data_IF_121899005612
#
_entry.id   IF_121899005612
#
_cell.length_a   1.000
_cell.length_b   1.000
_cell.length_c   1.000
_cell.angle_alpha   90.00
_cell.angle_beta   90.00
_cell.angle_gamma   90.00
#
_symmetry.space_group_name_H-M   'P 1'
#
loop_
_entity.id
_entity.type
_entity.pdbx_description
1 polymer ?
#
# COMPACT_ATOMS: atom_id res chain seq x y z
N UNK A 1 17.22 7.16 -16.11
CA UNK A 1 16.49 7.23 -15.35
C UNK A 1 15.97 5.85 -15.79
N UNK A 2 16.17 4.24 -15.51
CA UNK A 2 16.11 3.19 -15.94
C UNK A 2 13.96 3.16 -15.54
N UNK A 3 13.00 3.19 -16.47
CA UNK A 3 11.76 3.14 -15.98
C UNK A 3 10.99 2.30 -14.97
N UNK A 4 10.74 2.38 -14.41
CA UNK A 4 10.14 1.53 -13.37
C UNK A 4 9.13 0.80 -13.99
N UNK A 5 9.45 -1.06 -13.25
CA UNK A 5 8.29 -2.02 -13.78
C UNK A 5 6.47 -1.49 -13.83
N UNK A 6 5.90 -1.80 -14.47
CA UNK A 6 4.28 -1.43 -14.40
C UNK A 6 3.48 -2.18 -12.84
N UNK A 7 3.10 -1.25 -11.97
CA UNK A 7 2.86 -1.69 -10.84
C UNK A 7 1.56 -3.21 -10.98
N UNK A 8 0.70 -2.43 -11.93
CA UNK A 8 -0.02 -3.70 -12.88
C UNK A 8 0.11 -5.23 -12.92
N UNK A 9 1.15 -5.00 -13.66
CA UNK A 9 1.91 -5.94 -14.45
C UNK A 9 2.44 -6.85 -13.62
N UNK A 10 3.96 -6.01 -12.87
CA UNK A 10 4.79 -6.91 -12.18
C UNK A 10 4.93 -5.84 -10.69
N UNK A 11 3.78 -6.37 -9.43
CA UNK A 11 4.07 -5.62 -8.42
C UNK A 11 4.96 -5.61 -7.44
N UNK A 12 5.78 -6.90 -7.56
CA UNK A 12 7.02 -7.35 -6.79
C UNK A 12 7.44 -6.85 -7.48
N UNK A 13 8.12 -6.53 -8.96
CA UNK A 13 9.26 -5.96 -9.45
C UNK A 13 9.40 -4.79 -9.21
N UNK A 14 8.07 -3.66 -8.95
CA UNK A 14 8.24 -2.48 -8.85
C UNK A 14 8.13 -2.31 -7.65
N UNK A 15 7.70 -2.62 -6.51
CA UNK A 15 8.10 -2.56 -5.11
C UNK A 15 9.84 -2.71 -5.07
N UNK A 16 9.99 -4.00 -5.26
CA UNK A 16 12.26 -4.32 -5.90
C UNK A 16 12.52 -2.72 -6.34
N UNK A 17 11.87 -2.41 -7.23
CA UNK A 17 12.80 -1.05 -7.80
C UNK A 17 12.33 0.15 -7.30
N UNK A 18 11.53 0.68 -6.46
CA UNK A 18 11.09 1.74 -5.83
C UNK A 18 12.09 1.37 -4.47
N UNK A 19 12.46 0.42 -3.44
CA UNK A 19 13.56 0.06 -2.88
C UNK A 19 15.13 0.71 -3.73
N UNK A 20 15.15 1.14 -4.57
CA UNK A 20 16.42 1.26 -5.32
C UNK A 20 16.58 2.51 -5.58
N UNK A 21 15.40 3.26 -5.81
CA UNK A 21 14.65 4.44 -6.13
C UNK A 21 15.83 5.64 -5.26
N UNK A 22 16.43 6.36 -5.83
CA UNK A 22 16.68 7.68 -5.00
C UNK A 22 15.82 8.22 -4.29
N UNK A 23 14.43 8.45 -5.10
CA UNK A 23 13.23 9.19 -4.25
C UNK A 23 11.82 8.42 -4.59
N UNK A 24 11.83 7.18 -3.88
CA UNK A 24 10.88 6.34 -3.77
C UNK A 24 9.54 6.74 -3.78
N UNK A 25 9.19 7.98 -3.38
CA UNK A 25 7.70 9.04 -3.17
C UNK A 25 7.74 9.24 -4.55
N UNK A 26 8.67 9.74 -5.08
CA UNK A 26 8.37 10.32 -6.83
C UNK A 26 8.12 9.57 -7.62
N UNK A 27 9.05 8.67 -7.39
CA UNK A 27 9.29 7.02 -8.19
C UNK A 27 7.80 6.27 -8.09
N UNK A 28 7.53 6.53 -7.43
CA UNK A 28 5.70 5.68 -7.36
C UNK A 28 4.57 6.64 -7.71
N UNK A 29 4.58 7.94 -7.72
CA UNK A 29 4.12 9.41 -8.43
C UNK A 29 3.84 8.83 -9.69
N UNK A 30 5.10 8.95 -10.28
CA UNK A 30 5.63 8.76 -11.57
C UNK A 30 4.65 7.76 -12.63
N UNK A 31 4.69 6.67 -11.28
CA UNK A 31 4.43 5.35 -12.11
C UNK A 31 3.03 5.28 -11.61
N UNK A 32 2.13 6.65 -11.50
CA UNK A 32 0.95 6.87 -10.97
C UNK A 32 0.01 5.78 -9.69
N UNK A 33 0.78 5.88 -8.96
CA UNK A 33 0.64 5.61 -7.72
C UNK A 33 -0.03 6.50 -6.81
N UNK A 34 -1.08 6.28 -6.47
CA UNK A 34 -1.54 7.61 -4.98
C UNK A 34 -1.28 7.15 -3.95
N UNK A 35 -0.20 8.14 -3.06
CA UNK A 35 0.83 7.58 -2.09
C UNK A 35 -0.08 8.17 -0.81
N UNK A 36 -0.11 7.18 0.38
CA UNK A 36 -0.88 7.60 2.39
C UNK A 36 0.08 6.81 2.69
N UNK A 37 0.57 8.03 3.70
CA UNK A 37 1.54 7.42 4.88
C UNK A 37 0.38 7.46 5.98
N UNK A 38 0.39 5.96 6.27
CA UNK A 38 -0.22 5.34 7.35
C UNK A 38 1.13 5.59 8.86
N UNK A 39 0.72 6.95 9.43
CA UNK A 39 1.46 7.55 10.59
C UNK A 39 2.51 6.27 11.58
N UNK A 40 3.61 7.16 12.11
CA UNK A 40 4.30 5.83 12.64
C UNK A 40 3.44 5.21 14.13
N UNK A 41 3.94 4.32 14.92
CA UNK A 41 3.61 3.57 15.83
C UNK A 41 2.35 2.49 15.63
N UNK A 42 3.35 1.63 14.75
CA UNK A 42 2.58 0.23 15.81
C UNK A 42 3.26 -0.26 16.38
N UNK A 43 2.80 0.22 17.88
CA UNK A 43 3.67 -0.29 19.37
C UNK A 43 2.90 -1.75 19.10
N UNK A 44 3.04 -2.67 20.04
CA UNK A 44 2.32 -3.74 20.63
C UNK A 44 1.41 -4.04 21.13
N UNK A 45 0.37 -2.28 20.97
CA UNK A 45 -0.77 -2.05 21.62
C UNK A 45 -2.50 -2.59 20.58
N UNK A 46 -3.08 -3.14 20.62
CA UNK A 46 -4.03 -3.47 19.57
C UNK A 46 -5.09 -2.64 19.35
N UNK A 47 -5.14 -1.19 20.41
CA UNK A 47 -5.38 -0.15 19.77
C UNK A 47 -4.31 1.04 18.84
N UNK A 48 -3.39 0.64 18.83
CA UNK A 48 -2.35 1.15 17.23
C UNK A 48 -2.90 0.18 16.11
N UNK A 49 -2.86 -0.73 16.28
CA UNK A 49 -3.42 -1.86 15.53
C UNK A 49 -4.89 -1.37 15.20
N UNK A 50 -5.53 -1.08 15.66
CA UNK A 50 -7.42 -0.97 15.15
C UNK A 50 -6.96 0.78 14.49
N UNK A 51 -6.10 1.87 15.30
CA UNK A 51 -6.02 2.80 14.39
C UNK A 51 -5.43 2.78 13.43
N UNK A 52 -4.72 2.25 12.75
CA UNK A 52 -3.96 2.03 11.79
C UNK A 52 -4.74 1.29 10.27
N UNK A 53 -5.37 0.59 11.02
CA UNK A 53 -6.39 -0.12 10.15
C UNK A 53 -7.57 0.72 9.76
N UNK A 54 -7.92 1.57 10.63
CA UNK A 54 -8.70 2.84 10.38
C UNK A 54 -8.34 4.03 9.23
N UNK A 55 -6.64 4.18 9.26
CA UNK A 55 -5.99 4.66 8.40
C UNK A 55 -6.14 4.36 6.93
N UNK A 56 -5.37 3.17 6.97
CA UNK A 56 -5.28 2.58 5.96
C UNK A 56 -6.82 2.00 4.88
N UNK A 57 -8.03 1.75 5.83
CA UNK A 57 -9.28 2.13 4.91
C UNK A 57 -9.57 3.05 4.53
N UNK A 58 -9.39 4.30 5.14
CA UNK A 58 -9.38 5.32 4.70
C UNK A 58 -8.92 6.01 3.32
N UNK A 59 -7.56 5.63 3.46
CA UNK A 59 -6.42 6.02 2.28
C UNK A 59 -6.72 5.17 1.22
N UNK A 60 -7.52 4.16 1.07
CA UNK A 60 -8.12 3.07 0.14
C UNK A 60 -9.60 3.68 -0.91
N UNK A 61 -10.30 4.26 0.42
CA UNK A 61 -11.69 4.89 0.22
C UNK A 61 -11.49 6.05 -0.42
N UNK A 62 -10.93 7.32 -0.19
CA UNK A 62 -10.12 8.21 -0.73
C UNK A 62 -9.29 8.04 -2.27
N UNK A 63 -9.17 6.90 -2.57
CA UNK A 63 -8.18 6.29 -3.70
C UNK A 63 -9.22 6.20 -4.90
N UNK A 64 -10.15 5.20 -4.29
CA UNK A 64 -11.06 4.61 -4.87
C UNK A 64 -12.22 5.78 -5.68
N UNK A 65 -12.56 6.74 -4.55
CA UNK A 65 -13.05 7.91 -4.58
C UNK A 65 -12.80 8.78 -5.94
N UNK A 66 -11.07 8.72 -6.32
CA UNK A 66 -10.47 9.24 -7.36
C UNK A 66 -10.53 8.55 -8.48
N UNK A 67 -10.82 7.23 -8.68
CA UNK A 67 -10.83 6.10 -9.61
C UNK A 67 -10.01 5.16 -9.03
N UNK A 68 -9.80 4.21 -10.12
CA UNK A 68 -8.84 2.74 -10.17
C UNK A 68 -7.57 3.06 -10.66
N UNK A 69 -6.78 3.65 -9.58
CA UNK A 69 -5.42 3.96 -9.45
C UNK A 69 -4.67 3.26 -8.67
N UNK A 70 -3.29 2.04 -8.93
CA UNK A 70 -2.77 2.13 -7.47
C UNK A 70 -2.35 3.10 -6.54
N UNK A 71 -2.31 2.01 -5.24
CA UNK A 71 -2.32 2.90 -4.36
C UNK A 71 -0.82 2.61 -3.59
N UNK A 72 -0.20 3.09 -2.91
CA UNK A 72 1.28 3.19 -1.92
C UNK A 72 1.07 3.33 -0.88
N UNK A 73 0.95 1.90 0.00
CA UNK A 73 0.81 2.82 1.38
C UNK A 73 2.25 2.90 2.39
N UNK A 74 2.96 3.81 2.91
CA UNK A 74 4.27 3.79 3.23
C UNK A 74 3.63 3.99 5.03
N UNK A 75 4.39 2.47 5.64
CA UNK A 75 4.06 2.41 7.31
C UNK A 75 5.50 2.79 7.48
N UNK A 76 5.76 3.13 8.67
CA UNK A 76 7.42 3.20 9.58
C UNK A 76 6.75 2.00 10.71
N UNK A 77 8.18 0.75 9.66
CA UNK A 77 8.45 -0.34 10.88
C UNK A 77 9.53 -0.17 11.69
N UNK A 78 9.18 0.52 13.13
CA UNK A 78 10.27 0.17 14.06
C UNK A 78 10.24 -1.56 14.71
N UNK A 79 9.21 -2.03 13.79
CA UNK A 79 9.59 -3.55 14.14
C UNK A 79 9.26 -4.69 13.19
N UNK A 80 9.71 -5.09 12.85
CA UNK A 80 9.08 -6.43 11.59
C UNK A 80 7.97 -7.06 12.40
N UNK A 81 6.87 -7.03 12.85
CA UNK A 81 5.48 -7.87 13.44
C UNK A 81 4.95 -8.01 11.78
N UNK A 82 5.33 -9.14 11.18
CA UNK A 82 3.97 -9.38 10.14
C UNK A 82 2.52 -9.87 10.67
N UNK A 83 2.32 -9.34 11.69
CA UNK A 83 0.97 -8.83 12.40
C UNK A 83 0.45 -8.13 11.56
N UNK A 84 1.32 -6.82 11.37
CA UNK A 84 0.94 -5.46 10.82
C UNK A 84 0.65 -5.62 9.92
N UNK A 85 1.27 -6.23 8.17
CA UNK A 85 0.83 -6.90 7.14
C UNK A 85 -0.36 -7.41 6.97
N UNK A 86 -0.77 -9.20 7.84
CA UNK A 86 -1.84 -9.53 8.13
C UNK A 86 -3.04 -8.38 7.93
N UNK A 87 -3.07 -7.90 9.36
CA UNK A 87 -3.98 -7.55 9.97
C UNK A 87 -4.91 -6.09 9.20
N UNK A 88 -3.18 -5.47 8.64
CA UNK A 88 -3.80 -5.05 6.90
C UNK A 88 -4.61 -5.84 5.90
N UNK A 89 -4.10 -6.71 5.68
CA UNK A 89 -4.30 -7.51 4.17
C UNK A 89 -6.43 -7.99 4.86
N UNK A 90 -6.57 -8.85 6.05
CA UNK A 90 -7.12 -9.12 6.61
C UNK A 90 -8.31 -7.80 6.82
N UNK A 91 -8.23 -6.36 7.21
CA UNK A 91 -8.66 -5.24 7.33
C UNK A 91 -9.40 -5.42 5.46
N UNK A 92 -8.79 -5.77 4.74
CA UNK A 92 -8.80 -5.26 3.28
C UNK A 92 -9.11 -6.71 2.55
N UNK A 93 -10.19 -7.51 2.93
CA UNK A 93 -10.61 -8.91 2.25
C UNK A 93 -11.47 -8.89 1.18
N UNK A 94 -11.47 -7.54 0.50
CA UNK A 94 -12.56 -7.16 -0.54
C UNK A 94 -11.55 -6.80 -1.63
N UNK A 95 -10.06 -6.11 -1.73
CA UNK A 95 -9.09 -5.72 -2.26
C UNK A 95 -8.28 -7.21 -2.85
N UNK A 96 -8.37 -8.24 -3.73
CA UNK A 96 -7.56 -8.77 -4.59
C UNK A 96 -6.34 -9.17 -4.39
N UNK A 97 -5.15 -7.60 -4.84
CA UNK A 97 -4.40 -7.67 -5.12
C UNK A 97 -3.43 -6.76 -4.32
N UNK A 98 -2.85 -7.15 -3.20
CA UNK A 98 -2.20 -6.85 -2.16
C UNK A 98 -1.23 -6.69 -2.60
N UNK A 99 0.33 -6.20 -2.32
CA UNK A 99 1.07 -6.30 -2.72
C UNK A 99 2.32 -5.88 -1.39
N UNK A 100 3.12 -6.30 -0.94
CA UNK A 100 3.89 -5.84 0.39
C UNK A 100 5.69 -6.44 0.20
N UNK A 101 6.23 -4.72 0.34
CA UNK A 101 7.38 -4.78 0.53
C UNK A 101 8.32 -4.08 1.76
N UNK A 102 9.53 -4.03 1.85
CA UNK A 102 10.13 -4.12 4.10
C UNK A 102 11.56 -3.16 2.71
N UNK A 103 11.42 -1.71 3.13
CA UNK A 103 12.68 -1.03 3.00
C UNK A 103 12.94 -0.23 4.83
N UNK A 104 14.38 -0.44 4.48
CA UNK A 104 15.01 0.25 5.82
C UNK A 104 13.78 0.84 6.52
N UNK A 105 13.11 -0.41 7.40
CA UNK A 105 12.52 0.28 8.61
C UNK A 105 11.00 0.79 7.73
N UNK A 106 10.62 0.77 6.92
CA UNK A 106 9.57 1.16 6.29
C UNK A 106 8.94 -0.12 5.30
N UNK A 107 7.44 -0.20 5.66
CA UNK A 107 6.65 -1.21 5.14
C UNK A 107 6.08 -0.63 3.75
N UNK A 108 6.06 -1.08 2.98
CA UNK A 108 5.41 -0.54 1.63
C UNK A 108 4.46 -1.61 0.88
N UNK A 109 2.99 -0.91 1.31
CA UNK A 109 1.48 -2.08 0.83
C UNK A 109 1.53 -1.62 -0.60
N UNK A 110 1.30 -1.86 -1.63
CA UNK A 110 0.90 -1.89 -2.77
C UNK A 110 -0.29 -2.28 -3.09
N UNK A 111 -1.28 -1.57 -3.20
CA UNK A 111 -2.83 -2.04 -3.21
C UNK A 111 -3.60 -1.56 -4.74
N UNK A 112 -3.50 -2.97 -5.78
CA UNK A 112 -3.89 -2.74 -6.73
C UNK A 112 -5.63 -2.83 -7.24
N UNK A 113 -6.25 -1.83 -7.98
CA UNK A 113 -7.35 -1.63 -8.52
C UNK A 113 -8.41 -2.85 -8.49
N UNK A 114 -9.11 -3.07 -8.36
CA UNK A 114 -9.82 -4.29 -9.23
C UNK A 114 -9.52 -4.73 -10.29
N UNK A 115 -9.21 -5.92 -10.73
CA UNK A 115 -9.30 -6.47 -12.59
C UNK A 115 -10.42 -6.69 -13.02
N UNK A 116 -11.42 -6.47 -12.50
CA UNK A 116 -13.07 -6.54 -12.57
C UNK A 116 -14.03 -5.77 -12.11
N UNK A 117 -15.34 -5.42 -12.76
CA UNK A 117 -16.55 -5.34 -12.10
C UNK A 117 -16.93 -5.92 -10.96
N UNK A 118 -15.92 -5.86 -9.65
CA UNK A 118 -16.39 -6.08 -8.48
C UNK A 118 -17.69 -5.71 -8.00
N UNK A 119 -18.50 -6.54 -7.58
CA UNK A 119 -19.75 -6.06 -7.34
C UNK A 119 -20.07 -4.99 -6.13
N UNK A 120 -18.94 -4.31 -5.23
CA UNK A 120 -19.07 -3.54 -4.26
C UNK A 120 -18.72 -2.30 -4.95
N UNK A 121 -18.37 -2.15 -5.89
CA UNK A 121 -17.62 -0.96 -6.88
C UNK A 121 -18.54 0.05 -7.41
N UNK A 122 -19.84 -0.77 -7.93
CA UNK A 122 -20.84 0.01 -8.68
C UNK A 122 -21.09 1.43 -7.79
N UNK A 123 -20.32 2.41 -8.53
CA UNK A 123 -20.49 3.80 -8.60
C UNK A 123 -21.80 4.76 -9.41
#
# INVERSE_FOLDING_TARGET
MTALPDPSLQPDAFLSALHTAADPDRAARDAGCVLHGLGAEAGADPAATARLHAAGARAIAATLARGASPLLLLAQADRPDDAYAAALVEGLMGYERIHVGLQDGWRMILVLPPTGQNAYWRV
#
